data_IF_087195905668
#
_entry.id   IF_087195905668
#
_cell.length_a   1.000
_cell.length_b   1.000
_cell.length_c   1.000
_cell.angle_alpha   90.00
_cell.angle_beta   90.00
_cell.angle_gamma   90.00
#
_symmetry.space_group_name_H-M   'P 1'
#
loop_
_entity.id
_entity.type
_entity.pdbx_description
1 polymer ?
#
# COMPACT_ATOMS: atom_id res chain seq x y z
N UNK A 1 30.89 -35.42 44.47
CA UNK A 1 31.80 -34.33 43.83
C UNK A 1 31.15 -34.67 42.09
N UNK A 2 31.29 -35.53 41.82
CA UNK A 2 31.05 -35.28 40.04
C UNK A 2 29.34 -34.97 39.61
N UNK A 3 28.95 -35.19 40.66
CA UNK A 3 27.07 -34.93 39.95
C UNK A 3 26.98 -33.69 40.29
N UNK A 4 27.27 -32.57 41.08
CA UNK A 4 27.29 -31.04 40.97
C UNK A 4 27.88 -30.70 39.73
N UNK A 5 28.85 -31.05 39.20
CA UNK A 5 29.55 -30.00 38.34
C UNK A 5 28.43 -30.66 36.82
N UNK A 6 27.65 -31.43 37.33
CA UNK A 6 27.25 -32.01 35.33
C UNK A 6 25.54 -31.40 35.46
N UNK A 7 25.52 -30.98 36.56
CA UNK A 7 24.01 -29.94 37.04
C UNK A 7 24.40 -28.44 36.62
N UNK A 8 25.62 -28.24 37.00
CA UNK A 8 26.09 -26.87 36.78
C UNK A 8 26.14 -26.41 35.37
N UNK A 9 26.89 -27.70 34.95
CA UNK A 9 27.34 -27.36 33.20
C UNK A 9 26.08 -27.71 32.45
N UNK A 10 25.15 -27.98 32.74
CA UNK A 10 23.51 -27.83 32.11
C UNK A 10 23.14 -26.89 32.67
N UNK A 11 23.04 -26.09 33.33
CA UNK A 11 22.12 -24.68 33.95
C UNK A 11 23.18 -23.73 33.08
N UNK A 12 24.20 -23.93 32.65
CA UNK A 12 25.47 -22.63 32.20
C UNK A 12 25.16 -22.89 30.40
N UNK A 13 24.62 -24.26 30.13
CA UNK A 13 23.82 -24.57 28.69
C UNK A 13 22.79 -23.95 28.42
N UNK A 14 21.79 -24.45 29.56
CA UNK A 14 20.40 -23.39 28.75
C UNK A 14 20.46 -22.10 29.23
N UNK A 15 21.54 -21.77 30.31
CA UNK A 15 21.15 -20.39 30.37
C UNK A 15 22.18 -19.36 29.05
N UNK A 16 22.81 -20.25 28.54
CA UNK A 16 23.62 -20.07 27.45
C UNK A 16 23.20 -19.67 26.65
N UNK A 17 21.57 -20.38 26.52
CA UNK A 17 20.51 -19.73 25.30
C UNK A 17 19.93 -18.36 25.38
N UNK A 18 21.28 -17.59 25.31
CA UNK A 18 21.34 -16.11 25.26
C UNK A 18 20.04 -15.87 24.56
N UNK A 19 18.61 -15.38 25.01
CA UNK A 19 17.73 -14.35 24.16
C UNK A 19 18.39 -14.32 22.86
N UNK A 20 18.50 -14.41 21.79
CA UNK A 20 18.51 -14.12 20.59
C UNK A 20 17.16 -12.96 20.96
N UNK A 21 18.13 -11.46 21.65
CA UNK A 21 17.19 -10.59 21.26
C UNK A 21 16.90 -9.90 19.60
N UNK A 22 15.77 -10.56 19.31
CA UNK A 22 15.10 -10.42 18.23
C UNK A 22 15.52 -9.00 17.94
N UNK A 23 16.21 -9.05 16.44
CA UNK A 23 17.13 -7.67 16.81
C UNK A 23 16.28 -6.88 16.37
N UNK A 24 15.08 -5.73 17.40
CA UNK A 24 14.40 -4.43 17.02
C UNK A 24 14.84 -3.56 16.13
N UNK A 25 13.66 -3.41 15.14
CA UNK A 25 14.08 -2.44 14.38
C UNK A 25 13.21 -0.95 14.69
N UNK A 26 13.99 0.20 15.22
CA UNK A 26 12.78 1.20 15.39
C UNK A 26 13.14 2.51 14.11
N UNK A 27 12.24 2.55 13.66
CA UNK A 27 11.57 3.57 12.71
C UNK A 27 10.95 4.59 13.03
N UNK A 28 11.68 5.72 12.81
CA UNK A 28 11.66 7.03 13.67
C UNK A 28 11.96 8.12 12.71
N UNK A 29 11.46 9.50 12.99
CA UNK A 29 11.06 10.73 12.32
C UNK A 29 10.19 11.69 12.60
N UNK A 30 9.89 12.16 11.39
CA UNK A 30 8.63 13.62 11.97
C UNK A 30 7.83 13.38 10.58
N UNK A 31 6.41 13.12 10.74
CA UNK A 31 5.52 13.77 9.98
C UNK A 31 5.01 15.13 9.91
N UNK A 32 5.31 15.93 9.03
CA UNK A 32 4.90 17.42 8.54
C UNK A 32 2.96 16.90 7.35
N UNK A 33 3.08 17.97 7.38
CA UNK A 33 1.96 18.72 5.83
C UNK A 33 3.65 18.75 5.15
N UNK A 34 2.75 18.83 4.03
CA UNK A 34 3.92 19.06 2.32
C UNK A 34 4.49 20.41 2.75
N UNK A 35 3.73 21.52 2.91
CA UNK A 35 4.46 22.77 3.47
C UNK A 35 4.89 23.17 4.41
N UNK A 36 5.47 21.48 5.25
CA UNK A 36 6.44 22.38 6.42
C UNK A 36 5.74 21.94 7.57
N UNK A 37 4.44 22.28 7.95
CA UNK A 37 3.25 22.45 8.79
C UNK A 37 3.21 21.77 9.55
N UNK A 38 3.10 21.78 11.54
CA UNK A 38 3.27 20.99 12.07
C UNK A 38 1.58 20.35 11.90
N UNK A 39 1.27 18.73 11.49
CA UNK A 39 -0.28 18.11 11.96
C UNK A 39 -0.48 17.85 12.84
N UNK A 40 -1.82 18.50 13.72
CA UNK A 40 -1.72 17.83 15.09
C UNK A 40 -2.78 15.62 15.07
N UNK A 41 -2.26 15.62 15.85
CA UNK A 41 -2.86 13.93 15.97
C UNK A 41 -2.64 13.15 14.58
N UNK A 42 -1.27 12.84 14.47
CA UNK A 42 -1.19 11.82 13.66
C UNK A 42 -0.97 10.32 14.47
N UNK A 43 -1.29 9.63 13.56
CA UNK A 43 -1.73 7.84 13.83
C UNK A 43 -0.67 7.34 13.04
N UNK A 44 0.31 6.31 13.53
CA UNK A 44 1.20 5.38 12.81
C UNK A 44 0.64 4.12 12.94
N UNK A 45 0.69 2.92 12.18
CA UNK A 45 0.18 1.82 12.91
C UNK A 45 1.13 0.91 11.75
N UNK A 46 1.82 0.06 12.20
CA UNK A 46 2.80 -0.78 11.40
C UNK A 46 1.82 -2.22 11.34
N UNK A 47 1.29 -2.33 9.93
CA UNK A 47 0.62 -3.63 9.79
C UNK A 47 1.49 -4.86 8.78
N UNK A 48 1.72 -5.97 9.86
CA UNK A 48 2.27 -6.85 9.34
C UNK A 48 2.23 -7.69 7.79
N UNK A 49 2.23 -7.70 6.76
CA UNK A 49 2.11 -8.21 5.58
C UNK A 49 1.36 -9.63 5.81
N UNK A 50 0.64 -9.42 5.03
CA UNK A 50 0.06 -10.95 5.48
C UNK A 50 -1.86 -11.13 6.19
N UNK A 51 -2.25 -12.41 6.59
CA UNK A 51 -3.52 -12.29 6.85
C UNK A 51 -3.32 -11.80 8.63
N UNK A 52 -3.93 -10.45 8.98
CA UNK A 52 -3.83 -10.13 9.78
C UNK A 52 -4.82 -10.68 10.46
N UNK A 53 -4.80 -11.71 11.75
CA UNK A 53 -5.90 -11.86 12.84
C UNK A 53 -6.61 -10.50 13.31
N UNK A 54 -7.57 -11.25 14.00
CA UNK A 54 -8.68 -10.17 15.01
C UNK A 54 -8.01 -9.77 16.50
N UNK A 55 -7.24 -10.89 16.34
CA UNK A 55 -6.57 -11.12 17.84
C UNK A 55 -5.03 -10.26 17.83
N UNK A 56 -4.35 -10.44 16.58
CA UNK A 56 -3.06 -9.30 16.36
C UNK A 56 -3.24 -8.05 15.94
N UNK A 57 -4.19 -7.11 17.05
CA UNK A 57 -4.10 -5.60 16.39
C UNK A 57 -2.61 -5.13 17.05
N UNK A 58 -2.34 -4.57 15.39
CA UNK A 58 -1.23 -3.49 15.63
C UNK A 58 -0.80 -2.97 16.61
N UNK A 59 0.01 -2.55 17.06
CA UNK A 59 0.47 -1.28 18.13
C UNK A 59 0.17 0.15 17.95
N UNK A 60 -0.99 1.10 17.88
CA UNK A 60 -0.69 2.42 16.93
C UNK A 60 0.63 3.18 18.10
N UNK A 61 0.86 4.03 17.42
CA UNK A 61 1.70 5.09 17.74
C UNK A 61 1.04 6.40 17.34
N UNK A 62 1.35 7.22 18.18
CA UNK A 62 0.67 8.82 18.05
C UNK A 62 1.80 9.77 18.13
N UNK A 63 2.10 10.40 16.67
CA UNK A 63 3.22 10.97 16.77
C UNK A 63 3.20 12.39 17.63
N UNK A 64 4.34 12.74 18.75
CA UNK A 64 4.52 13.88 19.00
C UNK A 64 3.88 15.46 18.76
N UNK A 65 3.41 16.37 19.66
CA UNK A 65 3.52 17.66 19.03
C UNK A 65 4.37 18.23 18.26
N UNK A 66 5.42 17.65 18.09
CA UNK A 66 6.85 18.38 17.00
C UNK A 66 6.18 17.39 15.70
N UNK A 67 5.12 16.27 15.63
CA UNK A 67 5.16 15.35 14.83
C UNK A 67 6.06 14.47 14.93
N UNK A 68 7.28 14.58 15.73
CA UNK A 68 8.29 13.18 15.38
C UNK A 68 7.62 12.11 15.73
N UNK A 69 8.24 10.51 15.83
CA UNK A 69 7.47 9.44 16.09
C UNK A 69 8.49 8.87 16.44
N UNK A 70 8.63 7.34 17.31
CA UNK A 70 9.13 5.92 17.44
C UNK A 70 8.63 4.75 16.96
N UNK A 71 8.89 3.78 16.14
CA UNK A 71 8.22 2.83 15.98
C UNK A 71 9.16 1.51 16.52
N UNK A 72 9.00 0.64 16.97
CA UNK A 72 10.25 -0.04 17.68
C UNK A 72 8.89 -1.82 16.55
N UNK A 73 9.93 -2.22 15.87
CA UNK A 73 9.15 -3.82 15.10
C UNK A 73 9.97 -4.58 16.19
N UNK A 74 9.51 -5.65 16.31
CA UNK A 74 10.34 -6.66 17.40
C UNK A 74 10.62 -8.03 16.48
N UNK A 75 9.61 -8.21 14.87
CA UNK A 75 10.04 -9.43 14.51
C UNK A 75 10.53 -8.81 13.17
N UNK A 76 11.43 -9.62 12.10
CA UNK A 76 11.94 -9.44 10.57
C UNK A 76 10.78 -9.70 10.33
N UNK A 77 10.27 -9.40 9.10
CA UNK A 77 9.14 -8.93 7.23
C UNK A 77 9.00 -7.86 7.10
N UNK A 78 7.64 -8.27 6.16
CA UNK A 78 7.17 -7.07 5.40
C UNK A 78 5.84 -6.48 5.90
N UNK A 79 6.27 -5.05 6.16
CA UNK A 79 5.17 -4.97 7.13
C UNK A 79 4.07 -3.47 5.96
N UNK A 80 3.37 -3.18 6.29
CA UNK A 80 2.60 -1.68 5.64
C UNK A 80 2.26 -0.78 6.76
N UNK A 81 3.35 0.25 6.49
CA UNK A 81 2.56 1.11 7.82
C UNK A 81 1.80 2.41 7.29
N UNK A 82 0.50 2.23 8.16
CA UNK A 82 -0.68 2.94 7.45
C UNK A 82 -0.03 4.16 8.33
N UNK A 83 -0.70 5.71 7.91
CA UNK A 83 -0.46 6.64 8.37
C UNK A 83 -1.82 7.72 8.01
N UNK A 84 -2.25 8.43 9.03
CA UNK A 84 -3.10 9.14 9.46
C UNK A 84 -3.19 10.12 9.86
N UNK A 85 -3.57 11.45 9.30
CA UNK A 85 -3.66 12.58 10.18
C UNK A 85 -4.38 13.36 9.95
N UNK A 86 -5.37 14.29 10.53
CA UNK A 86 -6.36 15.21 9.96
C UNK A 86 -6.04 16.16 8.69
N UNK A 87 -7.17 16.13 7.86
CA UNK A 87 -6.90 16.70 6.75
C UNK A 87 -5.59 16.84 5.98
N UNK A 88 -5.02 15.15 6.10
CA UNK A 88 -4.34 14.84 4.89
C UNK A 88 -5.01 13.56 4.03
N UNK A 89 -3.96 12.95 2.78
CA UNK A 89 -4.09 11.69 2.50
C UNK A 89 -3.65 10.41 3.09
N UNK A 90 -4.19 9.73 3.74
CA UNK A 90 -3.72 8.51 4.00
C UNK A 90 -2.54 7.91 3.59
N UNK A 91 -1.65 7.79 4.16
CA UNK A 91 -0.52 7.30 3.45
C UNK A 91 -0.50 5.14 3.64
N UNK A 92 -0.22 4.57 3.16
CA UNK A 92 0.17 3.50 3.42
C UNK A 92 1.30 2.78 2.80
N UNK A 93 2.63 2.64 3.39
CA UNK A 93 4.15 2.17 3.07
C UNK A 93 4.67 1.24 3.05
N UNK A 94 4.81 0.85 2.78
CA UNK A 94 5.23 -0.75 2.85
C UNK A 94 6.28 -0.58 3.09
N UNK A 95 7.36 -1.37 3.85
CA UNK A 95 8.37 -1.63 4.64
C UNK A 95 9.28 -3.28 5.41
N UNK A 96 10.07 -3.06 4.65
CA UNK A 96 11.06 -4.34 5.00
C UNK A 96 12.02 -4.46 6.08
N UNK A 97 11.61 -5.21 7.18
CA UNK A 97 12.21 -5.03 8.60
C UNK A 97 12.69 -6.54 8.40
N UNK A 98 14.45 -6.30 7.95
CA UNK A 98 15.16 -7.45 7.94
C UNK A 98 16.81 -6.40 8.48
N UNK A 99 17.50 -7.36 9.53
CA UNK A 99 18.42 -6.75 10.73
C UNK A 99 19.40 -5.39 10.86
N UNK A 100 17.98 -4.32 10.17
CA UNK A 100 18.91 -2.98 10.19
C UNK A 100 18.41 -2.80 12.07
N UNK A 101 19.24 -1.60 12.53
CA UNK A 101 18.42 -1.55 14.27
C UNK A 101 17.92 -0.01 13.63
N UNK A 102 17.99 0.56 12.63
CA UNK A 102 17.32 1.50 12.66
C UNK A 102 17.06 2.26 11.48
N UNK A 103 15.97 2.87 11.61
CA UNK A 103 15.08 3.52 10.02
C UNK A 103 14.58 5.14 10.20
N UNK A 104 15.96 5.56 9.57
CA UNK A 104 15.23 7.06 9.94
C UNK A 104 14.69 8.13 9.06
N UNK A 105 13.53 8.44 8.88
CA UNK A 105 12.61 8.36 7.92
C UNK A 105 11.68 9.53 8.13
N UNK A 106 11.89 11.15 7.77
CA UNK A 106 11.12 11.87 7.59
C UNK A 106 9.76 11.85 6.45
N UNK A 107 8.32 12.50 7.09
CA UNK A 107 7.37 12.11 6.02
C UNK A 107 6.54 13.32 5.88
N UNK A 108 6.51 13.76 4.69
CA UNK A 108 5.79 15.06 4.75
C UNK A 108 4.24 14.68 3.64
N UNK A 109 3.26 14.78 4.17
CA UNK A 109 1.71 14.14 3.95
C UNK A 109 1.15 15.13 2.93
N UNK A 110 0.76 14.90 1.81
CA UNK A 110 0.29 15.49 0.77
C UNK A 110 -1.64 15.91 1.67
N UNK A 111 -2.39 17.47 1.56
CA UNK A 111 -3.29 17.70 2.01
C UNK A 111 -4.13 17.18 1.67
N UNK A 112 -5.31 16.33 1.61
CA UNK A 112 -6.34 16.19 1.33
C UNK A 112 -7.57 17.29 0.36
N UNK A 113 -7.34 16.28 -0.59
CA UNK A 113 -8.43 16.84 -1.34
C UNK A 113 -9.86 17.14 -1.00
N UNK A 114 -10.70 18.15 -1.07
CA UNK A 114 -11.70 18.17 -1.08
C UNK A 114 -12.39 18.87 -2.34
N UNK A 115 -14.48 18.52 -2.58
CA UNK A 115 -14.63 19.19 -3.76
C UNK A 115 -14.62 20.37 -3.98
N UNK A 116 -14.19 20.63 -4.96
CA UNK A 116 -14.43 22.25 -5.14
C UNK A 116 -15.76 22.75 -5.74
N UNK A 117 -16.85 22.71 -5.32
CA UNK A 117 -17.88 22.48 -5.38
C UNK A 117 -18.39 22.47 -6.90
N UNK A 118 -17.82 22.11 -7.49
CA UNK A 118 -18.39 21.81 -9.37
C UNK A 118 -20.06 21.29 -8.98
N UNK A 119 -20.14 20.49 -8.04
CA UNK A 119 -21.41 19.79 -7.50
C UNK A 119 -22.19 20.36 -7.32
N UNK A 120 -22.20 21.29 -6.34
CA UNK A 120 -23.12 21.50 -5.31
C UNK A 120 -24.23 22.43 -5.44
N UNK A 121 -24.64 22.71 -6.79
CA UNK A 121 -25.68 22.91 -7.72
C UNK A 121 -26.51 21.63 -7.82
N UNK A 122 -26.07 20.35 -8.03
CA UNK A 122 -26.67 19.47 -7.75
C UNK A 122 -27.36 18.74 -7.03
N UNK A 123 -28.76 18.90 -6.69
CA UNK A 123 -29.82 18.63 -5.59
C UNK A 123 -28.86 16.83 -5.12
N UNK A 124 -29.38 16.06 -6.03
CA UNK A 124 -28.94 14.73 -6.05
C UNK A 124 -27.58 14.22 -5.14
N UNK A 125 -26.53 15.12 -5.65
CA UNK A 125 -25.28 15.27 -4.58
C UNK A 125 -25.50 15.77 -3.63
N UNK A 126 -25.72 16.69 -3.75
CA UNK A 126 -25.69 17.54 -2.13
C UNK A 126 -26.52 16.53 -0.88
N UNK A 127 -27.27 15.75 -1.71
CA UNK A 127 -28.03 15.25 -0.39
C UNK A 127 -27.37 14.38 0.26
N UNK A 128 -26.11 13.53 -0.50
CA UNK A 128 -25.20 12.81 -0.09
C UNK A 128 -24.19 14.26 0.94
N UNK A 129 -23.69 15.05 1.04
CA UNK A 129 -23.00 15.84 1.71
C UNK A 129 -24.08 16.22 3.19
N UNK A 130 -23.06 15.54 3.98
CA UNK A 130 -24.10 15.56 5.80
C UNK A 130 -22.80 15.75 6.56
N UNK A 131 -23.62 16.33 7.28
CA UNK A 131 -22.60 16.57 8.69
C UNK A 131 -23.64 15.34 9.85
N UNK A 132 -22.67 14.66 10.50
CA UNK A 132 -22.94 13.95 11.45
C UNK A 132 -22.31 13.95 12.29
N UNK A 133 -22.43 13.32 14.43
CA UNK A 133 -22.30 13.17 15.16
C UNK A 133 -22.66 12.74 15.97
N UNK A 134 -22.04 13.00 17.21
CA UNK A 134 -22.34 12.98 18.50
C UNK A 134 -24.20 13.04 19.30
N UNK A 135 -24.52 14.46 18.39
CA UNK A 135 -25.82 15.12 18.27
C UNK A 135 -26.92 14.17 17.72
N UNK A 136 -26.27 13.17 16.42
CA UNK A 136 -27.07 12.10 15.83
C UNK A 136 -26.67 10.60 16.08
N UNK A 137 -25.81 10.51 17.25
CA UNK A 137 -25.08 9.14 17.67
C UNK A 137 -24.33 8.32 16.06
N UNK A 138 -23.90 9.93 15.45
CA UNK A 138 -23.34 8.87 14.08
C UNK A 138 -23.92 8.41 12.74
N UNK A 139 -25.22 8.55 13.18
CA UNK A 139 -26.25 7.84 12.18
C UNK A 139 -26.11 9.07 10.87
N UNK A 140 -25.91 8.34 9.71
CA UNK A 140 -25.93 8.90 8.29
C UNK A 140 -27.29 9.46 8.19
N UNK A 141 -28.18 8.52 8.17
CA UNK A 141 -29.70 8.63 7.83
C UNK A 141 -30.48 9.91 8.11
N UNK A 142 -30.14 10.40 9.31
CA UNK A 142 -30.82 10.96 10.18
C UNK A 142 -29.86 12.52 10.41
N UNK A 143 -28.93 12.33 9.51
CA UNK A 143 -27.72 13.70 9.20
C UNK A 143 -28.20 14.58 9.03
N UNK A 144 -28.35 16.17 9.39
CA UNK A 144 -28.29 17.24 8.75
C UNK A 144 -27.99 17.14 6.92
N UNK A 145 -28.52 17.86 6.01
CA UNK A 145 -27.77 17.87 4.84
C UNK A 145 -27.35 19.01 4.92
N UNK A 146 -26.56 19.51 3.64
CA UNK A 146 -25.57 20.94 3.67
C UNK A 146 -26.59 22.23 2.63
N UNK A 147 -26.90 22.81 2.75
CA UNK A 147 -28.11 24.01 1.86
C UNK A 147 -26.80 24.81 0.93
N UNK A 148 -27.03 24.56 -0.18
CA UNK A 148 -25.94 26.01 -0.73
C UNK A 148 -26.36 27.27 -0.75
N UNK A 149 -25.43 28.00 -0.55
CA UNK A 149 -25.31 29.63 0.17
C UNK A 149 -25.27 30.15 -1.61
N UNK A 150 -25.56 31.63 -1.47
CA UNK A 150 -25.33 32.15 -2.54
C UNK A 150 -23.57 32.51 -3.18
N UNK A 151 -23.21 32.20 -2.26
CA UNK A 151 -21.72 32.62 -2.68
C UNK A 151 -20.99 31.09 -3.00
N UNK A 152 -21.83 30.38 -3.93
CA UNK A 152 -21.21 29.06 -3.76
C UNK A 152 -20.60 27.69 -3.00
N UNK A 153 -20.24 28.35 -1.89
CA UNK A 153 -20.33 27.34 0.05
C UNK A 153 -21.50 26.71 0.06
N UNK A 154 -21.36 25.77 1.14
CA UNK A 154 -22.17 25.09 1.54
C UNK A 154 -22.89 24.91 3.22
N UNK A 155 -23.61 25.52 3.43
CA UNK A 155 -23.21 25.03 5.45
C UNK A 155 -24.97 24.08 5.73
N UNK A 156 -24.90 23.80 6.75
CA UNK A 156 -25.40 23.04 7.42
C UNK A 156 -25.99 23.32 8.90
N UNK A 157 -26.81 23.52 9.80
CA UNK A 157 -27.10 23.79 11.09
C UNK A 157 -27.40 22.66 11.90
N UNK A 158 -26.92 22.16 12.95
CA UNK A 158 -26.44 21.31 13.86
C UNK A 158 -26.55 22.02 15.21
N UNK A 159 -27.39 20.76 16.18
CA UNK A 159 -27.98 21.55 17.40
C UNK A 159 -26.73 21.89 18.36
N UNK A 160 -26.44 22.59 19.30
CA UNK A 160 -25.53 23.20 20.33
C UNK A 160 -25.96 22.95 21.82
N UNK A 161 -27.01 21.85 21.90
CA UNK A 161 -27.29 21.38 23.24
C UNK A 161 -26.58 20.59 24.06
N UNK A 162 -24.80 20.40 23.74
CA UNK A 162 -23.97 19.89 24.43
C UNK A 162 -23.12 20.80 24.61
N UNK A 163 -22.21 20.47 25.76
CA UNK A 163 -21.30 21.30 25.97
C UNK A 163 -20.12 20.96 24.99
N UNK A 164 -19.98 19.84 24.37
CA UNK A 164 -19.18 19.24 23.47
C UNK A 164 -19.82 19.17 21.89
N UNK A 165 -19.80 19.42 20.97
CA UNK A 165 -20.18 19.27 19.82
C UNK A 165 -18.89 18.41 18.86
N UNK A 166 -19.24 17.04 18.56
CA UNK A 166 -18.03 16.38 18.12
C UNK A 166 -18.66 15.65 16.45
N UNK A 167 -18.17 16.11 15.42
CA UNK A 167 -18.54 15.83 14.03
C UNK A 167 -18.03 15.33 13.01
N UNK A 168 -18.36 14.75 12.00
CA UNK A 168 -17.75 14.63 10.50
C UNK A 168 -18.42 15.00 9.95
N UNK A 169 -18.20 15.31 8.56
CA UNK A 169 -18.75 15.46 7.27
C UNK A 169 -18.18 14.53 6.17
N UNK A 170 -19.47 13.59 5.36
CA UNK A 170 -19.47 13.06 4.47
C UNK A 170 -20.08 13.71 3.27
N UNK A 171 -19.18 13.33 1.96
CA UNK A 171 -19.74 14.25 0.93
C UNK A 171 -18.27 15.02 -0.24
N UNK A 172 -18.13 15.55 0.95
CA UNK A 172 -16.84 16.56 0.68
C UNK A 172 -15.71 16.13 0.51
N UNK A 173 -15.57 15.04 0.51
CA UNK A 173 -13.87 14.15 0.35
C UNK A 173 -14.51 12.57 0.60
N UNK A 174 -13.46 11.89 -0.17
CA UNK A 174 -13.51 10.31 -0.39
C UNK A 174 -13.46 9.87 1.69
N UNK A 175 -14.71 9.74 1.85
CA UNK A 175 -14.79 9.29 3.01
C UNK A 175 -14.96 10.21 3.64
N UNK A 176 -14.94 10.30 5.08
CA UNK A 176 -15.27 10.95 6.27
C UNK A 176 -14.65 11.44 6.90
N UNK A 177 -14.61 13.33 7.25
CA UNK A 177 -13.46 14.06 7.82
C UNK A 177 -14.33 15.28 8.45
N UNK A 178 -13.68 16.04 9.10
CA UNK A 178 -14.11 17.37 9.71
C UNK A 178 -13.54 18.44 8.93
N UNK A 179 -14.63 19.45 9.15
CA UNK A 179 -14.44 20.73 7.85
C UNK A 179 -13.23 20.87 7.97
N UNK A 180 -12.62 21.78 7.18
CA UNK A 180 -11.12 22.73 7.22
C UNK A 180 -11.31 24.05 8.22
N UNK A 181 -10.46 24.01 9.06
CA UNK A 181 -10.24 25.64 9.50
C UNK A 181 -10.75 25.37 11.01
N UNK A 182 -11.06 23.80 11.36
CA UNK A 182 -11.92 23.81 12.66
C UNK A 182 -10.55 23.06 14.07
N UNK A 183 -10.70 24.04 14.86
CA UNK A 183 -10.00 24.63 16.19
C UNK A 183 -9.36 23.86 16.97
N UNK A 184 -10.17 22.71 16.50
CA UNK A 184 -9.74 21.60 17.63
C UNK A 184 -9.79 20.10 16.87
N UNK A 185 -9.27 18.89 16.58
CA UNK A 185 -9.91 17.59 16.26
C UNK A 185 -9.50 16.23 16.90
N UNK A 186 -10.25 15.60 16.71
CA UNK A 186 -9.43 14.48 17.47
C UNK A 186 -9.71 12.83 16.80
N UNK A 187 -9.43 11.61 17.56
CA UNK A 187 -9.17 10.68 17.00
C UNK A 187 -10.11 9.95 17.26
N UNK A 188 -11.44 9.51 16.67
CA UNK A 188 -12.24 8.13 16.76
C UNK A 188 -11.40 6.93 17.28
N UNK A 189 -12.09 6.09 17.79
CA UNK A 189 -11.83 4.46 17.82
C UNK A 189 -11.37 4.03 16.37
N UNK A 190 -11.93 4.14 15.59
CA UNK A 190 -12.17 3.37 14.29
C UNK A 190 -11.01 4.41 13.42
N UNK A 191 -10.05 5.30 13.84
CA UNK A 191 -8.86 5.56 13.22
C UNK A 191 -9.00 6.88 12.51
N UNK A 192 -10.62 7.63 12.18
CA UNK A 192 -11.32 8.48 11.82
C UNK A 192 -11.22 9.55 12.52
N UNK A 193 -10.90 10.95 11.58
CA UNK A 193 -11.09 12.34 12.75
C UNK A 193 -12.43 12.98 12.67
N UNK A 194 -12.81 13.47 13.66
CA UNK A 194 -13.74 14.23 14.12
C UNK A 194 -13.61 15.78 14.31
N UNK A 195 -14.35 16.85 14.69
CA UNK A 195 -14.01 17.71 14.74
C UNK A 195 -14.22 18.16 15.78
N UNK A 196 -13.91 19.10 16.64
CA UNK A 196 -14.87 19.31 17.90
C UNK A 196 -14.97 20.82 18.11
N UNK A 197 -15.96 20.85 18.47
CA UNK A 197 -16.83 22.36 18.81
C UNK A 197 -17.24 22.33 20.31
N UNK A 198 -16.38 23.54 21.12
CA UNK A 198 -17.21 23.93 22.45
C UNK A 198 -18.13 25.34 21.84
N UNK A 199 -19.38 24.89 21.92
CA UNK A 199 -20.52 26.02 21.79
C UNK A 199 -19.81 27.17 22.66
N UNK A 200 -20.42 28.15 21.80
CA UNK A 200 -20.90 29.25 23.05
C UNK A 200 -22.11 29.47 23.86
N UNK A 201 -21.83 29.65 25.28
CA UNK A 201 -22.53 29.86 26.01
C UNK A 201 -24.28 30.46 25.82
N UNK A 202 -25.25 29.44 25.69
CA UNK A 202 -26.55 29.59 25.12
C UNK A 202 -26.65 29.19 23.51
N UNK A 203 -25.93 29.11 22.83
CA UNK A 203 -25.92 28.60 21.40
C UNK A 203 -26.89 27.42 21.25
N UNK A 204 -27.82 27.66 21.09
CA UNK A 204 -29.20 26.15 20.65
C UNK A 204 -28.87 26.14 19.78
N UNK A 205 -27.97 26.68 18.16
CA UNK A 205 -27.48 25.62 17.46
C UNK A 205 -25.73 26.52 16.61
N UNK A 206 -25.47 25.75 16.24
CA UNK A 206 -24.43 25.95 15.33
C UNK A 206 -24.32 25.85 13.95
N UNK A 207 -24.16 26.78 13.03
CA UNK A 207 -23.71 26.73 11.54
C UNK A 207 -22.21 26.12 11.14
N UNK A 208 -22.05 24.84 10.45
CA UNK A 208 -21.44 24.47 10.21
C UNK A 208 -20.93 25.00 8.31
N UNK A 209 -20.01 25.68 8.04
CA UNK A 209 -20.07 25.96 6.46
C UNK A 209 -18.47 25.51 5.63
N UNK A 210 -18.56 24.86 4.49
CA UNK A 210 -17.81 24.54 3.94
C UNK A 210 -17.39 25.40 2.81
N UNK A 211 -16.27 26.57 2.54
CA UNK A 211 -16.41 27.09 1.41
C UNK A 211 -15.51 26.78 0.02
N UNK A 212 -15.83 26.01 -0.92
CA UNK A 212 -14.53 25.35 -2.06
C UNK A 212 -13.85 25.98 -2.25
N UNK A 213 -13.89 27.26 -2.29
CA UNK A 213 -13.15 28.59 -2.45
C UNK A 213 -12.11 29.23 -1.87
N UNK A 214 -12.73 28.83 -0.23
CA UNK A 214 -11.41 29.12 0.81
C UNK A 214 -10.33 27.97 0.76
N UNK A 215 -8.96 28.70 1.10
CA UNK A 215 -7.68 27.61 0.53
C UNK A 215 -7.83 27.35 2.35
N UNK A 216 -7.58 25.90 2.64
CA UNK A 216 -7.71 25.33 4.04
C UNK A 216 -6.08 25.37 4.44
N UNK A 217 -5.58 25.08 5.69
CA UNK A 217 -4.77 25.89 6.34
C UNK A 217 -3.63 25.04 5.58
N UNK A 218 -3.25 24.06 5.34
CA UNK A 218 -2.64 22.81 4.86
C UNK A 218 -2.24 23.00 3.24
N UNK A 219 -3.44 23.66 2.48
CA UNK A 219 -3.18 23.70 0.99
C UNK A 219 -2.49 25.02 0.93
N UNK A 220 -2.44 25.73 1.82
CA UNK A 220 -1.29 27.35 1.41
C UNK A 220 0.16 26.83 1.01
N UNK A 221 0.49 27.08 -0.20
CA UNK A 221 1.95 26.62 -1.25
C UNK A 221 1.84 25.45 -1.68
N UNK A 222 1.00 24.52 -1.89
CA UNK A 222 0.73 23.46 -2.37
C UNK A 222 -0.10 24.16 -3.92
N UNK A 223 1.11 23.93 -4.50
CA UNK A 223 0.98 24.54 -5.77
C UNK A 223 -0.65 24.15 -6.88
N UNK A 224 -0.89 24.97 -8.02
CA UNK A 224 -2.25 24.91 -8.17
C UNK A 224 -2.40 23.11 -8.55
N UNK A 225 -3.54 22.51 -8.12
CA UNK A 225 -3.89 20.97 -7.81
C UNK A 225 -4.13 20.73 -9.06
N UNK A 226 -3.76 20.14 -10.01
CA UNK A 226 -4.17 18.77 -11.64
C UNK A 226 -5.11 18.57 -11.02
N UNK A 227 -6.23 18.99 -11.98
CA UNK A 227 -7.66 18.37 -11.85
C UNK A 227 -7.70 17.12 -11.93
N UNK A 228 -6.57 16.24 -12.36
CA UNK A 228 -6.37 14.25 -12.18
C UNK A 228 -5.79 13.56 -10.70
N UNK A 229 -6.69 13.92 -9.39
CA UNK A 229 -6.23 13.19 -8.45
C UNK A 229 -5.60 12.11 -8.44
N UNK A 230 -5.79 11.14 -9.89
CA UNK A 230 -5.15 9.59 -10.07
C UNK A 230 -3.76 9.73 -9.54
N UNK A 231 -2.79 10.63 -9.52
CA UNK A 231 -1.41 10.30 -10.52
C UNK A 231 -0.41 11.37 -8.77
N UNK A 232 -1.04 12.00 -8.08
CA UNK A 232 -0.53 12.34 -6.64
C UNK A 232 -0.12 11.56 -6.31
N UNK A 233 1.46 11.46 -5.32
CA UNK A 233 2.16 11.16 -4.40
C UNK A 233 1.47 11.55 -2.68
N UNK A 234 0.57 10.43 -1.72
CA UNK A 234 -0.01 10.92 -0.99
C UNK A 234 1.03 11.43 -0.14
N UNK A 235 2.59 11.14 0.20
CA UNK A 235 3.37 11.86 0.72
C UNK A 235 4.68 12.17 0.19
N UNK A 236 5.72 13.16 0.39
CA UNK A 236 7.54 13.14 0.30
C UNK A 236 8.00 12.33 1.22
N UNK A 237 8.91 11.44 1.14
CA UNK A 237 9.73 10.97 2.02
C UNK A 237 11.11 11.58 2.09
N UNK A 238 11.50 11.00 2.96
CA UNK A 238 13.06 11.42 3.07
C UNK A 238 13.79 10.94 4.24
N UNK A 239 15.16 10.40 3.95
CA UNK A 239 15.76 9.26 4.87
C UNK A 239 17.02 9.48 5.28
N UNK A 240 17.66 10.06 6.62
CA UNK A 240 18.68 10.22 7.37
C UNK A 240 19.87 9.57 6.24
N UNK A 241 19.67 8.51 6.49
CA UNK A 241 20.35 7.25 5.68
C UNK A 241 19.81 6.54 3.90
N UNK A 242 20.58 7.35 3.10
CA UNK A 242 20.33 7.64 1.83
C UNK A 242 20.15 5.84 1.70
N UNK A 243 20.58 4.88 1.97
CA UNK A 243 20.12 3.06 1.76
C UNK A 243 18.94 2.83 2.30
N UNK A 244 18.29 3.37 3.28
CA UNK A 244 17.26 3.16 3.81
C UNK A 244 16.08 2.67 3.22
N UNK A 245 16.02 4.25 2.01
CA UNK A 245 15.30 3.85 0.79
C UNK A 245 14.98 2.27 0.13
N UNK A 246 15.86 1.96 0.35
CA UNK A 246 15.92 -0.02 -0.36
C UNK A 246 14.85 -0.33 0.45
N UNK A 247 15.20 -0.61 1.88
CA UNK A 247 13.85 -1.05 2.50
C UNK A 247 12.28 -0.90 1.80
N UNK A 248 12.22 -0.06 0.98
CA UNK A 248 10.60 0.70 1.28
C UNK A 248 10.24 0.41 -0.61
N UNK A 249 11.20 1.15 -1.51
CA UNK A 249 11.25 1.46 -3.14
C UNK A 249 10.76 0.24 -3.74
N UNK A 250 11.63 -0.90 -3.05
CA UNK A 250 11.20 -2.09 -4.01
C UNK A 250 10.12 -2.62 -3.98
N UNK A 251 9.42 -2.73 -2.81
CA UNK A 251 8.07 -3.10 -2.32
C UNK A 251 6.93 -2.46 -2.91
N UNK A 252 7.32 -1.51 -3.02
CA UNK A 252 6.05 -0.19 -4.06
C UNK A 252 6.26 -0.36 -5.58
N UNK A 253 7.12 -0.27 -5.71
CA UNK A 253 7.07 -0.76 -7.42
C UNK A 253 7.12 -2.17 -7.77
N UNK A 254 6.63 -3.08 -6.91
CA UNK A 254 6.30 -4.40 -6.95
C UNK A 254 4.58 -4.19 -6.71
N UNK A 255 4.08 -3.51 -6.36
CA UNK A 255 2.54 -3.27 -5.74
C UNK A 255 1.48 -2.22 -7.12
N UNK A 256 1.91 -1.14 -7.62
CA UNK A 256 1.34 -0.48 -7.99
C UNK A 256 2.58 0.10 -9.23
N UNK A 257 1.51 0.51 -10.38
CA UNK A 257 2.69 1.66 -11.51
C UNK A 257 2.56 2.96 -10.83
N UNK A 258 1.63 3.63 -9.64
CA UNK A 258 1.80 4.19 -9.01
C UNK A 258 2.70 4.19 -7.90
N UNK A 259 3.39 5.44 -7.37
CA UNK A 259 4.33 5.64 -6.10
C UNK A 259 3.24 6.40 -5.37
N UNK A 260 2.29 5.73 -4.62
CA UNK A 260 1.56 6.60 -3.59
C UNK A 260 2.41 7.56 -2.70
N UNK A 261 3.38 7.33 -2.67
CA UNK A 261 4.42 8.28 -2.40
C UNK A 261 6.09 9.02 -3.12
N UNK A 262 6.42 10.01 -3.40
CA UNK A 262 7.53 10.52 -3.88
C UNK A 262 9.09 10.39 -2.29
N UNK A 263 10.06 9.95 -3.06
CA UNK A 263 11.54 9.94 -2.27
C UNK A 263 12.29 10.96 -2.68
N UNK A 264 12.48 12.21 -1.97
CA UNK A 264 13.18 13.18 -1.98
C UNK A 264 14.73 12.56 -1.84
N UNK A 265 15.24 12.03 -2.92
CA UNK A 265 16.72 11.79 -3.17
C UNK A 265 17.24 13.62 -3.42
N UNK A 266 18.29 13.48 -2.45
CA UNK A 266 19.33 14.73 -2.19
C UNK A 266 19.41 15.77 -3.69
N UNK A 267 19.85 14.89 -4.62
CA UNK A 267 20.00 14.80 -6.35
C UNK A 267 18.77 14.99 -7.66
N UNK A 268 17.97 14.58 -6.92
CA UNK A 268 16.51 15.16 -7.81
C UNK A 268 15.77 16.02 -7.62
N UNK A 269 16.29 17.10 -8.02
CA UNK A 269 15.41 18.40 -8.74
C UNK A 269 15.11 18.23 -9.82
N UNK A 270 14.25 16.64 -10.02
CA UNK A 270 13.62 16.72 -11.20
C UNK A 270 12.37 17.83 -11.45
N UNK A 271 12.02 18.73 -11.76
CA UNK A 271 11.42 19.21 -11.87
C UNK A 271 9.91 18.56 -12.67
N UNK A 272 8.78 18.15 -11.98
CA UNK A 272 7.53 17.71 -12.16
C UNK A 272 7.79 18.17 -14.04
N UNK A 273 8.12 17.23 -14.92
CA UNK A 273 7.89 17.77 -16.32
C UNK A 273 6.66 18.36 -16.88
N UNK A 274 7.18 20.09 -16.97
CA UNK A 274 5.97 20.89 -16.97
C UNK A 274 5.11 20.65 -18.74
N UNK A 275 5.66 20.32 -19.29
CA UNK A 275 5.52 19.52 -20.80
C UNK A 275 3.97 18.89 -20.66
N UNK A 276 3.99 17.87 -19.22
CA UNK A 276 2.72 16.69 -19.47
C UNK A 276 1.59 16.93 -19.09
N UNK A 277 1.28 18.54 -18.91
CA UNK A 277 -0.54 18.94 -18.70
C UNK A 277 -1.24 18.45 -19.37
N UNK A 278 -0.64 18.61 -21.07
CA UNK A 278 -1.35 18.47 -22.10
C UNK A 278 -2.19 17.30 -22.39
N UNK A 279 -1.62 16.19 -22.15
CA UNK A 279 -2.46 15.04 -22.95
C UNK A 279 -3.66 14.31 -22.16
N UNK A 280 -4.90 15.04 -22.27
CA UNK A 280 -5.78 14.63 -21.57
C UNK A 280 -6.64 13.17 -21.85
N UNK A 281 -6.05 12.26 -23.20
CA UNK A 281 -5.89 11.17 -23.62
C UNK A 281 -5.45 9.92 -22.83
N UNK A 282 -6.47 8.68 -22.67
CA UNK A 282 -6.23 7.59 -22.05
C UNK A 282 -4.80 7.26 -22.36
N UNK A 283 -4.89 7.18 -23.72
CA UNK A 283 -3.54 7.01 -24.67
C UNK A 283 -2.43 7.63 -23.46
N UNK A 284 -1.98 8.83 -23.54
CA UNK A 284 -1.03 9.53 -23.38
C UNK A 284 -0.49 8.81 -21.76
N UNK A 285 -1.87 8.82 -20.69
CA UNK A 285 -1.77 8.17 -19.89
C UNK A 285 -0.80 6.56 -19.39
N UNK A 286 -1.41 6.01 -20.46
CA UNK A 286 -1.14 4.39 -20.52
C UNK A 286 0.26 4.26 -21.24
N UNK A 287 0.73 5.17 -21.94
CA UNK A 287 2.00 5.12 -22.42
C UNK A 287 3.35 5.85 -21.64
N UNK A 288 3.04 6.94 -20.36
CA UNK A 288 3.54 6.77 -19.47
C UNK A 288 4.19 5.38 -18.47
N UNK A 289 2.98 4.98 -18.29
CA UNK A 289 3.12 3.81 -17.54
C UNK A 289 4.15 2.81 -18.25
N UNK A 290 3.96 2.63 -19.42
CA UNK A 290 4.89 1.36 -20.23
C UNK A 290 6.39 2.17 -19.87
N UNK A 291 6.13 3.52 -20.56
CA UNK A 291 7.79 4.15 -20.39
C UNK A 291 8.46 4.22 -19.16
N UNK A 292 7.99 4.26 -17.84
CA UNK A 292 8.34 4.09 -16.92
C UNK A 292 8.42 2.70 -16.36
N UNK A 293 7.21 1.71 -17.10
CA UNK A 293 8.05 0.76 -16.16
C UNK A 293 9.21 0.30 -16.78
N UNK A 294 9.59 0.42 -18.10
CA UNK A 294 10.81 0.51 -19.08
C UNK A 294 11.72 1.02 -18.03
N UNK A 295 12.17 2.55 -17.93
CA UNK A 295 12.68 3.16 -17.03
C UNK A 295 12.83 2.27 -15.65
N UNK A 296 11.97 1.91 -14.60
CA UNK A 296 12.45 1.36 -13.48
C UNK A 296 12.62 -0.09 -13.73
N UNK A 297 12.87 -0.86 -14.58
CA UNK A 297 13.45 -2.24 -14.62
C UNK A 297 15.00 -1.63 -15.14
N UNK A 298 15.12 -1.06 -16.11
CA UNK A 298 16.42 -0.47 -16.55
C UNK A 298 17.33 -0.20 -15.15
N UNK A 299 16.75 0.55 -14.26
CA UNK A 299 17.24 1.29 -12.94
C UNK A 299 17.77 -0.19 -11.59
N UNK A 300 16.31 -1.00 -12.05
CA UNK A 300 16.37 -1.91 -11.45
C UNK A 300 17.55 -3.16 -11.21
N UNK A 301 17.99 -3.41 -12.63
CA UNK A 301 19.28 -4.30 -12.96
C UNK A 301 20.58 -3.23 -12.41
N UNK A 302 20.56 -2.19 -12.74
CA UNK A 302 21.46 -1.38 -12.52
C UNK A 302 21.96 -1.13 -10.83
N UNK A 303 20.76 -1.45 -10.09
CA UNK A 303 20.99 -1.41 -8.41
C UNK A 303 21.04 -2.76 -8.13
N UNK A 304 20.93 -4.18 -8.67
CA UNK A 304 20.74 -5.45 -8.43
C UNK A 304 22.80 -5.80 -8.66
N UNK A 305 23.30 -5.33 -9.13
CA UNK A 305 24.33 -4.88 -9.60
C UNK A 305 25.77 -4.47 -8.49
N UNK A 306 24.54 -4.11 -7.64
CA UNK A 306 25.22 -3.49 -6.03
C UNK A 306 25.44 -4.75 -5.25
N UNK A 307 26.81 -5.33 -4.64
CA UNK A 307 26.62 -6.37 -4.19
C UNK A 307 26.64 -6.34 -2.62
N UNK A 308 26.31 -5.04 -2.05
CA UNK A 308 26.13 -4.45 -0.64
C UNK A 308 24.65 -4.55 -0.50
N UNK A 309 23.45 -4.81 -1.40
CA UNK A 309 22.59 -5.19 -1.13
C UNK A 309 21.83 -6.45 -0.38
N UNK A 310 21.13 -6.16 0.73
CA UNK A 310 20.43 -7.08 1.59
C UNK A 310 20.20 -7.62 0.94
N UNK A 311 20.15 -9.53 1.15
CA UNK A 311 19.23 -10.49 0.57
C UNK A 311 18.01 -10.56 0.32
N UNK A 312 16.90 -9.68 1.01
CA UNK A 312 15.87 -10.09 0.86
C UNK A 312 15.79 -8.21 0.29
N UNK A 313 16.14 -7.49 0.00
CA UNK A 313 16.17 -6.06 -1.29
C UNK A 313 16.59 -6.88 -2.25
N UNK A 314 17.61 -7.10 -2.68
CA UNK A 314 17.60 -7.90 -4.04
C UNK A 314 16.55 -9.00 -4.45
N UNK A 315 15.71 -9.81 -3.34
CA UNK A 315 14.74 -10.59 -3.40
C UNK A 315 13.53 -9.24 -4.36
N UNK A 316 13.21 -8.43 -2.88
CA UNK A 316 11.90 -7.66 -4.18
C UNK A 316 12.58 -7.01 -4.93
N UNK A 317 13.92 -6.40 -5.39
CA UNK A 317 13.80 -5.72 -6.44
C UNK A 317 13.34 -7.21 -7.58
N UNK A 318 13.96 -8.45 -7.72
CA UNK A 318 13.62 -9.03 -8.79
C UNK A 318 12.36 -9.44 -8.86
N UNK A 319 11.63 -9.28 -7.63
CA UNK A 319 10.02 -9.24 -8.21
C UNK A 319 9.20 -8.11 -9.12
N UNK A 320 9.98 -6.96 -8.23
CA UNK A 320 9.49 -5.50 -9.10
C UNK A 320 9.79 -5.87 -10.45
N UNK A 321 10.72 -6.34 -10.67
CA UNK A 321 11.31 -6.52 -11.75
C UNK A 321 10.20 -6.77 -13.01
N UNK A 322 9.96 -8.05 -12.36
CA UNK A 322 9.08 -8.95 -12.88
C UNK A 322 7.60 -8.82 -12.96
N UNK A 323 7.30 -7.86 -11.69
CA UNK A 323 6.17 -6.66 -11.85
C UNK A 323 6.08 -5.98 -12.51
N UNK A 324 6.76 -5.47 -13.09
CA UNK A 324 7.29 -4.03 -14.35
C UNK A 324 6.57 -5.01 -15.43
N UNK A 325 7.60 -5.89 -15.86
CA UNK A 325 7.34 -6.79 -17.10
C UNK A 325 5.99 -7.43 -17.31
N UNK A 326 5.37 -7.51 -16.19
CA UNK A 326 4.03 -8.55 -16.11
C UNK A 326 2.84 -7.15 -16.96
N UNK A 327 3.05 -5.76 -16.13
CA UNK A 327 2.57 -4.79 -16.57
C UNK A 327 2.67 -4.71 -17.68
N UNK A 328 4.08 -4.45 -18.21
CA UNK A 328 4.69 -3.61 -19.84
C UNK A 328 3.81 -4.93 -20.71
N UNK A 329 3.82 -6.39 -20.62
CA UNK A 329 3.54 -7.48 -21.60
C UNK A 329 1.75 -6.82 -21.53
N UNK A 330 1.00 -6.94 -20.64
CA UNK A 330 -0.85 -6.63 -20.66
C UNK A 330 -0.60 -5.65 -21.62
N UNK A 331 0.10 -4.65 -21.22
CA UNK A 331 0.39 -2.88 -21.47
C UNK A 331 0.00 -3.53 -23.27
N UNK A 332 1.41 -3.66 -24.00
CA UNK A 332 1.50 -4.12 -25.43
C UNK A 332 0.33 -5.20 -25.87
N UNK A 333 -0.25 -6.29 -24.91
CA UNK A 333 -1.30 -6.81 -25.56
C UNK A 333 -2.60 -5.81 -25.62
N UNK A 334 -2.68 -4.84 -25.37
CA UNK A 334 -4.04 -3.95 -25.16
C UNK A 334 -3.79 -3.11 -26.16
N UNK A 335 -2.63 -2.77 -26.59
CA UNK A 335 -2.65 -2.09 -27.60
C UNK A 335 -1.91 -2.42 -29.49
N UNK A 336 -1.84 -3.48 -28.63
CA UNK A 336 -1.46 -4.75 -29.95
C UNK A 336 -0.04 -4.15 -30.83
N UNK A 337 0.74 -4.19 -29.40
CA UNK A 337 1.99 -3.90 -29.79
C UNK A 337 2.60 -5.20 -29.58
N UNK A 338 4.28 -5.50 -29.94
CA UNK A 338 4.75 -6.44 -29.62
C UNK A 338 5.20 -6.80 -28.45
N UNK A 339 5.81 -7.79 -27.63
CA UNK A 339 6.33 -7.86 -26.29
C UNK A 339 7.69 -7.53 -26.85
N UNK A 340 7.59 -6.80 -25.22
CA UNK A 340 8.72 -5.81 -25.46
C UNK A 340 10.26 -6.56 -25.58
N UNK A 341 11.27 -6.41 -26.70
CA UNK A 341 12.43 -6.57 -27.05
C UNK A 341 13.45 -6.79 -26.29
N UNK A 342 13.20 -6.01 -25.29
CA UNK A 342 14.03 -6.05 -23.95
C UNK A 342 13.50 -6.75 -22.77
N UNK A 343 13.15 -8.22 -22.99
CA UNK A 343 12.75 -9.11 -21.84
C UNK A 343 13.85 -9.78 -21.22
N UNK A 344 13.96 -10.27 -20.19
CA UNK A 344 14.95 -10.70 -19.24
C UNK A 344 15.46 -12.01 -19.99
N UNK A 345 16.79 -12.09 -19.68
CA UNK A 345 17.11 -13.29 -21.09
C UNK A 345 17.27 -14.85 -19.81
N UNK A 346 17.51 -15.96 -20.37
CA UNK A 346 16.94 -16.72 -19.75
C UNK A 346 17.77 -17.17 -18.31
N UNK A 347 18.86 -16.16 -18.53
CA UNK A 347 20.02 -16.26 -16.92
C UNK A 347 19.47 -15.71 -15.86
N UNK A 348 18.91 -14.28 -16.22
CA UNK A 348 18.25 -13.20 -15.28
C UNK A 348 17.06 -14.22 -14.42
N UNK A 349 16.39 -14.72 -15.21
CA UNK A 349 14.94 -15.46 -14.98
C UNK A 349 15.99 -16.57 -14.07
N UNK A 350 16.68 -17.76 -14.24
CA UNK A 350 17.66 -18.42 -13.66
C UNK A 350 17.76 -17.96 -11.98
N UNK A 351 18.42 -16.64 -12.44
CA UNK A 351 19.21 -15.78 -11.06
C UNK A 351 17.71 -15.67 -10.00
N UNK A 352 16.42 -15.14 -10.43
CA UNK A 352 15.43 -15.31 -9.47
C UNK A 352 15.16 -16.34 -8.84
N UNK A 353 15.10 -17.58 -9.28
CA UNK A 353 14.74 -18.75 -8.54
C UNK A 353 15.60 -19.05 -7.67
N UNK A 354 17.21 -18.90 -8.05
CA UNK A 354 18.56 -19.05 -7.10
C UNK A 354 18.18 -18.06 -5.71
N UNK A 355 17.94 -16.95 -5.98
CA UNK A 355 18.27 -15.48 -5.24
C UNK A 355 16.86 -15.36 -4.24
N UNK A 356 15.97 -15.91 -4.80
CA UNK A 356 14.54 -15.42 -4.26
C UNK A 356 13.80 -16.95 -3.76
N UNK A 357 13.66 -17.03 -2.17
CA UNK A 357 13.57 -18.45 -1.78
C UNK A 357 11.90 -18.60 -2.40
N UNK A 358 11.50 -19.78 -2.56
CA UNK A 358 10.13 -19.84 -2.47
C UNK A 358 8.90 -19.09 -2.22
N UNK A 359 9.44 -19.66 -0.75
CA UNK A 359 8.35 -19.18 0.19
C UNK A 359 8.28 -17.99 0.48
N UNK A 360 8.88 -17.00 -0.10
CA UNK A 360 9.62 -15.81 0.58
C UNK A 360 8.14 -14.55 0.48
N UNK A 361 7.86 -14.41 1.42
CA UNK A 361 6.49 -13.15 1.44
C UNK A 361 6.49 -12.10 0.30
N UNK A 362 7.71 -11.66 -0.10
CA UNK A 362 7.62 -10.62 -1.38
C UNK A 362 6.61 -11.40 -2.35
N UNK A 363 6.92 -12.46 -2.99
CA UNK A 363 5.59 -13.06 -3.74
C UNK A 363 4.31 -12.87 -3.67
N UNK A 364 3.90 -12.71 -2.32
CA UNK A 364 2.51 -12.03 -1.70
C UNK A 364 1.84 -10.76 -2.17
N UNK A 365 3.76 -9.95 -2.28
CA UNK A 365 3.44 -8.62 -2.94
C UNK A 365 2.95 -8.53 -4.03
N UNK A 366 3.34 -9.24 -5.26
CA UNK A 366 2.86 -9.05 -6.33
C UNK A 366 2.45 -10.16 -7.11
N UNK A 367 1.44 -11.30 -7.09
CA UNK A 367 1.00 -12.75 -7.10
C UNK A 367 1.41 -12.66 -8.60
N UNK A 368 0.89 -11.86 -9.37
CA UNK A 368 1.21 -11.96 -11.22
C UNK A 368 2.95 -12.12 -11.65
N UNK A 369 3.86 -11.73 -10.36
CA UNK A 369 4.99 -12.07 -10.70
C UNK A 369 5.68 -13.66 -10.78
N UNK A 370 5.02 -14.71 -10.11
CA UNK A 370 5.47 -15.80 -10.34
C UNK A 370 4.99 -16.53 -11.59
N UNK A 371 3.57 -16.37 -11.82
CA UNK A 371 2.80 -16.63 -13.50
C UNK A 371 4.40 -16.12 -14.73
N UNK A 372 4.45 -14.64 -14.04
CA UNK A 372 5.54 -14.06 -15.49
C UNK A 372 6.84 -14.69 -15.33
N UNK A 373 7.19 -14.92 -14.23
CA UNK A 373 8.44 -15.89 -14.09
C UNK A 373 8.97 -17.26 -14.92
N UNK A 374 7.41 -17.92 -14.65
CA UNK A 374 6.97 -19.14 -15.44
C UNK A 374 6.66 -18.63 -17.27
N UNK A 375 6.06 -18.06 -17.19
CA UNK A 375 5.81 -18.23 -18.96
C UNK A 375 7.28 -17.51 -19.72
N UNK A 376 7.93 -16.58 -19.11
CA UNK A 376 9.09 -16.06 -19.45
C UNK A 376 10.57 -16.83 -19.37
N UNK A 377 10.13 -18.39 -18.84
CA UNK A 377 11.05 -18.89 -18.77
C UNK A 377 10.42 -20.28 -20.02
N UNK A 378 9.50 -19.90 -20.62
CA UNK A 378 9.28 -21.02 -21.71
C UNK A 378 8.65 -22.23 -21.01
N UNK A 379 8.35 -22.37 -20.08
CA UNK A 379 7.96 -23.36 -19.09
C UNK A 379 9.30 -24.03 -18.61
N UNK A 380 10.72 -23.28 -18.19
CA UNK A 380 11.94 -24.21 -18.31
C UNK A 380 11.88 -24.95 -17.11
N UNK A 381 12.54 -26.32 -16.72
CA UNK A 381 12.23 -27.18 -16.20
C UNK A 381 12.13 -27.30 -14.56
N UNK A 382 13.62 -26.17 -14.26
CA UNK A 382 14.33 -25.55 -13.32
C UNK A 382 13.11 -24.77 -12.75
N UNK A 383 12.23 -23.57 -13.61
CA UNK A 383 11.68 -22.57 -12.92
C UNK A 383 10.46 -23.23 -12.39
N UNK A 384 9.82 -24.44 -13.11
CA UNK A 384 8.57 -25.10 -13.42
C UNK A 384 8.95 -25.82 -11.80
N UNK A 385 9.24 -26.83 -11.50
CA UNK A 385 10.05 -27.30 -10.36
C UNK A 385 9.68 -26.20 -9.33
N UNK A 386 10.82 -24.74 -9.08
CA UNK A 386 10.21 -24.34 -8.68
C UNK A 386 8.62 -23.35 -8.34
N UNK A 387 7.94 -23.12 -9.31
CA UNK A 387 6.98 -23.07 -9.11
C UNK A 387 6.17 -24.17 -8.34
N UNK A 388 5.77 -25.33 -8.88
CA UNK A 388 5.60 -26.26 -8.24
C UNK A 388 5.83 -26.80 -6.33
N UNK A 389 7.04 -26.28 -6.13
CA UNK A 389 7.24 -25.54 -4.62
C UNK A 389 6.21 -25.14 -4.10
N UNK A 390 6.34 -23.77 -4.90
CA UNK A 390 5.49 -22.75 -4.28
C UNK A 390 4.09 -22.73 -4.26
N UNK A 391 3.30 -23.86 -5.35
CA UNK A 391 2.22 -23.70 -5.23
C UNK A 391 1.80 -24.95 -4.05
N UNK A 392 2.89 -25.67 -3.57
CA UNK A 392 2.56 -26.85 -2.40
C UNK A 392 2.77 -26.58 -1.15
N UNK A 393 4.14 -25.44 -1.24
CA UNK A 393 4.21 -24.67 0.43
C UNK A 393 4.10 -23.14 0.97
N UNK A 394 3.63 -22.51 -0.37
CA UNK A 394 3.55 -21.19 -0.28
C UNK A 394 2.59 -20.65 0.59
N UNK A 395 2.50 -19.66 1.63
CA UNK A 395 1.08 -19.31 2.62
C UNK A 395 0.42 -18.46 1.92
N UNK A 396 1.03 -17.36 1.34
CA UNK A 396 -0.22 -17.10 0.29
C UNK A 396 -0.54 -17.42 -0.77
N UNK A 397 -2.13 -17.84 -0.71
CA UNK A 397 -3.04 -18.18 -1.59
C UNK A 397 -3.33 -17.49 -2.97
N UNK A 398 -3.18 -16.31 -3.19
CA UNK A 398 -3.07 -15.62 -4.25
C UNK A 398 -2.17 -16.09 -5.25
N UNK A 399 -0.88 -16.17 -4.42
CA UNK A 399 0.13 -16.91 -5.46
C UNK A 399 -0.33 -18.30 -5.91
N UNK A 400 -0.65 -18.88 -4.56
CA UNK A 400 -0.57 -19.78 -5.58
C UNK A 400 -1.57 -20.71 -6.68
N UNK A 401 -3.09 -19.81 -6.57
CA UNK A 401 -3.52 -19.63 -6.95
C UNK A 401 -3.60 -19.26 -8.53
N UNK A 402 -2.61 -18.21 -8.83
CA UNK A 402 -2.01 -17.61 -9.84
C UNK A 402 -1.13 -18.78 -10.64
N UNK A 403 -0.02 -19.36 -9.81
CA UNK A 403 0.18 -20.40 -10.68
C UNK A 403 0.16 -21.59 -10.70
N UNK A 404 -0.62 -22.13 -9.56
CA UNK A 404 -1.46 -23.62 -10.03
C UNK A 404 -2.21 -23.57 -11.34
N UNK A 405 -3.01 -22.51 -11.61
CA UNK A 405 -3.98 -22.37 -13.02
C UNK A 405 -3.01 -22.30 -14.04
N UNK A 406 -2.02 -21.72 -14.07
CA UNK A 406 -0.94 -21.50 -15.24
C UNK A 406 -0.34 -22.67 -15.55
N UNK A 407 0.12 -23.46 -14.32
CA UNK A 407 0.22 -25.05 -14.77
C UNK A 407 -0.04 -25.78 -14.82
N UNK A 408 -1.96 -25.99 -14.89
CA UNK A 408 -2.78 -26.73 -15.27
C UNK A 408 -3.12 -26.16 -16.65
N UNK A 409 -3.51 -24.99 -16.82
CA UNK A 409 -3.49 -24.53 -18.50
C UNK A 409 -2.36 -25.05 -19.09
N UNK A 410 -0.71 -24.69 -18.84
CA UNK A 410 -0.20 -25.67 -19.40
C UNK A 410 0.15 -26.98 -19.99
N UNK A 411 -0.25 -27.65 -18.59
CA UNK A 411 0.33 -28.99 -18.49
C UNK A 411 -0.82 -29.98 -19.17
N UNK A 412 -2.23 -29.32 -19.48
CA UNK A 412 -3.51 -29.90 -20.03
C UNK A 412 -2.95 -30.98 -20.90
N UNK A 413 -2.69 -30.60 -21.66
CA UNK A 413 -2.29 -31.53 -23.11
C UNK A 413 -1.51 -32.88 -22.61
N UNK A 414 -1.50 -32.87 -21.77
CA UNK A 414 -0.68 -34.35 -21.06
C UNK A 414 -1.12 -35.25 -20.07
N UNK A 415 -2.54 -35.07 -20.25
CA UNK A 415 -3.45 -35.76 -19.47
C UNK A 415 -4.90 -35.42 -20.44
N UNK A 416 -5.60 -36.65 -19.88
CA UNK A 416 -7.15 -36.75 -20.43
C UNK A 416 -8.52 -35.68 -19.20
N UNK A 417 -8.15 -35.86 -18.08
CA UNK A 417 -8.85 -34.71 -17.19
C UNK A 417 -8.22 -34.12 -16.24
N UNK A 418 -8.35 -32.92 -16.03
CA UNK A 418 -8.22 -32.19 -14.80
C UNK A 418 -7.94 -32.81 -13.77
N UNK A 419 -8.63 -33.71 -13.47
CA UNK A 419 -8.49 -34.68 -11.86
C UNK A 419 -7.12 -35.54 -12.11
N UNK A 420 -6.87 -35.27 -13.07
CA UNK A 420 -5.62 -36.63 -13.23
C UNK A 420 -4.43 -36.06 -13.10
N UNK A 421 -4.56 -34.67 -13.02
CA UNK A 421 -3.35 -33.81 -12.87
C UNK A 421 -2.42 -33.52 -11.58
N UNK A 422 -1.74 -34.16 -10.95
CA UNK A 422 -1.08 -33.46 -9.92
C UNK A 422 -1.29 -32.40 -9.18
N UNK A 423 -1.24 -31.14 -10.00
CA UNK A 423 -1.80 -29.73 -9.51
C UNK A 423 -3.10 -29.25 -9.55
N UNK A 424 -3.91 -30.69 -9.84
CA UNK A 424 -5.25 -30.44 -9.49
C UNK A 424 -5.54 -30.78 -7.88
N UNK A 425 -5.32 -32.12 -7.61
CA UNK A 425 -4.92 -32.85 -6.26
C UNK A 425 -4.70 -31.65 -5.17
N UNK A 426 -3.71 -30.98 -5.53
CA UNK A 426 -2.65 -29.92 -4.63
C UNK A 426 -4.10 -29.06 -4.22
N UNK A 427 -5.21 -28.46 -5.20
CA UNK A 427 -5.94 -27.08 -4.91
C UNK A 427 -7.09 -27.96 -4.08
N UNK A 428 -7.52 -29.60 -4.34
CA UNK A 428 -8.71 -29.94 -3.79
C UNK A 428 -8.37 -30.29 -2.34
N UNK A 429 -6.38 -30.89 -1.76
CA UNK A 429 -6.02 -31.10 -0.66
C UNK A 429 -5.78 -29.72 0.34
N UNK A 430 -5.49 -29.40 -0.66
CA UNK A 430 -5.46 -27.19 0.43
C UNK A 430 -6.93 -26.60 0.79
N UNK A 431 -7.91 -26.51 -0.13
CA UNK A 431 -8.74 -25.73 -0.33
C UNK A 431 -10.02 -26.70 -0.67
N UNK A 432 -10.42 -28.05 -0.59
CA UNK A 432 -11.52 -28.70 -0.76
C UNK A 432 -12.26 -28.21 -2.37
N UNK A 433 -12.95 -29.15 -2.43
CA UNK A 433 -13.82 -28.65 -3.89
C UNK A 433 -14.48 -27.52 -4.02
N UNK A 434 -13.76 -26.95 -4.06
CA UNK A 434 -14.14 -25.20 -3.88
C UNK A 434 -13.99 -24.26 -5.50
N UNK A 435 -14.41 -22.95 -5.38
CA UNK A 435 -14.25 -22.10 -6.72
C UNK A 435 -13.48 -22.58 -7.51
N UNK A 436 -11.74 -22.45 -6.59
CA UNK A 436 -10.51 -22.63 -7.35
C UNK A 436 -10.67 -24.53 -8.38
N UNK A 437 -11.18 -25.02 -7.43
CA UNK A 437 -11.16 -26.37 -8.08
C UNK A 437 -12.09 -26.53 -9.32
N UNK A 438 -12.98 -25.70 -9.41
CA UNK A 438 -13.54 -25.40 -10.76
C UNK A 438 -12.86 -24.44 -11.85
N UNK A 439 -12.28 -23.66 -11.16
CA UNK A 439 -11.26 -22.74 -12.38
C UNK A 439 -10.08 -23.33 -12.87
N UNK A 440 -9.85 -24.49 -12.10
CA UNK A 440 -8.66 -25.13 -12.38
C UNK A 440 -9.13 -26.29 -13.65
N UNK A 441 -10.33 -26.80 -13.71
CA UNK A 441 -11.13 -27.62 -14.74
C UNK A 441 -11.33 -26.23 -15.89
N UNK A 442 -11.36 -25.26 -16.03
CA UNK A 442 -11.83 -24.63 -16.78
C UNK A 442 -10.26 -24.10 -17.39
N UNK A 443 -9.20 -23.69 -16.34
CA UNK A 443 -7.56 -23.33 -17.20
C UNK A 443 -7.31 -25.14 -17.65
N UNK A 444 -7.81 -25.99 -17.35
CA UNK A 444 -7.75 -27.49 -18.31
C UNK A 444 -8.50 -27.24 -19.60
N UNK A 445 -9.40 -26.63 -19.41
CA UNK A 445 -10.21 -26.54 -20.81
C UNK A 445 -9.66 -25.75 -22.07
N UNK A 446 -9.13 -24.61 -21.21
CA UNK A 446 -8.46 -23.77 -22.42
C UNK A 446 -6.95 -24.43 -22.99
N UNK A 447 -6.25 -25.19 -21.72
CA UNK A 447 -5.06 -25.33 -22.30
C UNK A 447 -5.44 -26.53 -23.69
N UNK A 448 -6.37 -27.35 -23.55
CA UNK A 448 -6.65 -28.99 -24.47
C UNK A 448 -7.03 -28.24 -25.57
N UNK A 449 -6.76 -26.76 -26.01
CA UNK A 449 -7.85 -26.32 -27.04
C UNK A 449 -6.67 -25.63 -27.86
N UNK A 450 -5.76 -25.60 -27.43
CA UNK A 450 -4.78 -24.66 -28.08
C UNK A 450 -3.75 -25.77 -28.81
N UNK A 451 -3.54 -26.85 -28.77
CA UNK A 451 -3.34 -27.96 -29.72
C UNK A 451 -4.07 -28.14 -30.93
#
# INVERSE_FOLDING_TARGET
>A
MNKLKVVLLFLLITAGQTAESTAQTTIKGTVTSLNGELIPNIVLTPHPAGQTTIFNRPTEVIAGPEGSYEITIAEPGIYNLSIAAVHHQNLRLPVMIYDQENIEMDIRLVPRYYNNGMYFDQEPYREWIRVYGNFNNYDFHTAPIFDLNSDGSISATIPADRDTVRYQVRGISGGPVPLPGEALTAIRPNRTFEGVIIPPANADSIELRFDPNEQTKYQKNVGPISPTPAHRPNARLSFSNPSDYFWIQPLSLVQTTYKNYEINSSDNTVEPDSNDQNNGELSGWMNRIANNAKKYRKEIRTTLEDDSLHPQQRAALYIAYLGLLNQQVRWNEHVGEDSPEDGPGPEFLLQVIQEVHPLHPVWGRNPGAATQLLEQSGFNPEVVEYSEKMVREHTDDLVVRYLVLELIEKKAHQYEDAREMPEYSWIVERYGENHLARQAIVAYLRGSRTD
#
